data_IF_050340552913
#
_entry.id   IF_050340552913
#
_cell.length_a   1.000
_cell.length_b   1.000
_cell.length_c   1.000
_cell.angle_alpha   90.00
_cell.angle_beta   90.00
_cell.angle_gamma   90.00
#
_symmetry.space_group_name_H-M   'P 1'
#
loop_
_entity.id
_entity.type
_entity.pdbx_description
1 polymer ?
#
# COMPACT_ATOMS: atom_id res chain seq x y z
N UNK A 1 -16.17 13.66 16.14
CA UNK A 1 -15.76 12.24 15.86
C UNK A 1 -13.90 12.31 14.67
N UNK A 2 -13.41 11.51 15.83
CA UNK A 2 -12.31 12.62 15.83
C UNK A 2 -11.56 11.66 14.55
N UNK A 3 -10.60 13.19 13.41
CA UNK A 3 -10.65 12.87 12.37
C UNK A 3 -9.17 11.79 12.09
N UNK A 4 -8.51 11.35 13.47
CA UNK A 4 -7.70 10.56 13.16
C UNK A 4 -8.16 9.23 13.17
N UNK A 5 -9.01 9.04 13.84
CA UNK A 5 -9.68 7.50 13.95
C UNK A 5 -10.20 7.23 12.52
N UNK A 6 -11.11 8.32 11.61
CA UNK A 6 -11.23 7.54 10.52
C UNK A 6 -10.36 7.30 9.37
N UNK A 7 -9.22 8.63 9.29
CA UNK A 7 -8.10 8.61 8.76
C UNK A 7 -7.12 6.40 8.83
N UNK A 8 -6.78 6.45 10.40
CA UNK A 8 -6.77 5.36 10.75
C UNK A 8 -7.90 3.86 10.24
N UNK A 9 -8.92 4.14 10.20
CA UNK A 9 -9.86 3.41 9.20
C UNK A 9 -9.48 3.08 8.08
N UNK A 10 -9.37 4.51 7.13
CA UNK A 10 -9.35 4.28 6.07
C UNK A 10 -7.81 3.61 5.64
N UNK A 11 -6.83 4.07 5.97
CA UNK A 11 -5.53 3.28 6.22
C UNK A 11 -5.63 1.66 6.15
N UNK A 12 -6.67 1.07 7.00
CA UNK A 12 -6.89 -0.22 7.35
C UNK A 12 -7.14 -1.03 6.21
N UNK A 13 -8.56 -0.31 5.52
CA UNK A 13 -9.09 -1.04 4.52
C UNK A 13 -8.47 -0.66 3.56
N UNK A 14 -7.46 0.51 3.09
CA UNK A 14 -6.70 0.28 2.04
C UNK A 14 -5.60 -0.60 1.88
N UNK A 15 -5.12 -0.77 2.94
CA UNK A 15 -3.94 -1.84 3.37
C UNK A 15 -4.49 -3.42 3.04
N UNK A 16 -5.69 -3.72 3.59
CA UNK A 16 -6.49 -4.72 3.30
C UNK A 16 -6.74 -5.36 1.86
N UNK A 17 -7.35 -3.52 1.14
CA UNK A 17 -7.46 -4.42 -0.29
C UNK A 17 -6.21 -4.62 -1.13
N UNK A 18 -4.74 -3.63 -1.20
CA UNK A 18 -3.90 -3.84 -0.95
C UNK A 18 -3.05 -5.54 -1.21
N UNK A 19 -3.67 -5.57 0.03
CA UNK A 19 -3.10 -7.30 0.18
C UNK A 19 -3.52 -8.25 -0.75
N UNK A 20 -5.43 -8.28 -0.95
CA UNK A 20 -5.75 -9.17 -1.57
C UNK A 20 -5.48 -8.63 -2.88
N UNK A 21 -5.38 -7.60 -3.53
CA UNK A 21 -4.37 -7.69 -4.92
C UNK A 21 -3.30 -8.16 -5.09
N UNK A 22 -2.13 -7.98 -3.93
CA UNK A 22 -0.75 -8.58 -4.19
C UNK A 22 -1.30 -9.94 -4.00
N UNK A 23 -1.90 -10.76 -2.93
CA UNK A 23 -2.30 -12.11 -3.31
C UNK A 23 -2.65 -12.69 -4.50
N UNK A 24 -3.80 -12.18 -5.03
CA UNK A 24 -4.35 -12.39 -6.52
C UNK A 24 -3.00 -12.04 -7.70
N UNK A 25 -2.61 -11.52 -7.33
CA UNK A 25 -1.32 -11.12 -8.60
C UNK A 25 -0.17 -12.07 -8.55
N UNK A 26 0.43 -12.55 -7.03
CA UNK A 26 1.05 -13.49 -6.97
C UNK A 26 0.69 -14.90 -7.91
N UNK A 27 -0.84 -15.28 -6.89
CA UNK A 27 -1.35 -16.29 -7.84
C UNK A 27 -0.95 -16.24 -9.01
N UNK A 28 -1.66 -15.57 -10.08
CA UNK A 28 -1.44 -15.61 -11.31
C UNK A 28 0.07 -15.34 -11.58
N UNK A 29 0.86 -14.76 -11.38
CA UNK A 29 2.12 -15.20 -11.62
C UNK A 29 2.61 -16.78 -11.30
N UNK A 30 2.37 -16.90 -10.61
CA UNK A 30 2.92 -18.63 -10.19
C UNK A 30 1.67 -19.46 -10.93
N UNK A 31 0.61 -19.38 -11.41
CA UNK A 31 -0.29 -19.62 -12.43
C UNK A 31 0.29 -19.82 -13.64
N UNK A 32 0.50 -18.40 -14.33
CA UNK A 32 0.73 -18.44 -15.72
C UNK A 32 1.34 -19.61 -16.30
N UNK A 33 0.95 -19.79 -17.71
CA UNK A 33 1.57 -20.71 -18.20
C UNK A 33 2.42 -20.15 -19.39
N UNK A 34 2.17 -19.23 -19.60
CA UNK A 34 2.75 -18.07 -20.42
C UNK A 34 3.62 -16.96 -19.75
N UNK A 35 4.57 -16.51 -20.77
CA UNK A 35 5.77 -15.70 -20.27
C UNK A 35 5.25 -13.92 -19.67
N UNK A 36 4.62 -13.61 -21.08
CA UNK A 36 3.73 -12.29 -21.02
C UNK A 36 2.85 -11.97 -19.96
N UNK A 37 2.30 -13.48 -19.43
CA UNK A 37 0.84 -12.77 -18.44
C UNK A 37 2.08 -13.14 -16.89
N UNK A 38 3.06 -13.95 -17.13
CA UNK A 38 3.92 -13.95 -16.00
C UNK A 38 4.43 -12.64 -15.77
N UNK A 39 5.06 -12.14 -16.67
CA UNK A 39 5.55 -10.77 -16.71
C UNK A 39 4.69 -9.85 -15.92
N UNK A 40 3.66 -9.50 -16.77
CA UNK A 40 1.99 -8.47 -16.25
C UNK A 40 1.85 -9.09 -15.50
N UNK A 41 1.97 -9.98 -14.59
CA UNK A 41 1.67 -10.63 -13.13
C UNK A 41 2.90 -10.37 -11.97
N UNK A 42 3.98 -10.06 -12.30
CA UNK A 42 5.19 -9.69 -11.67
C UNK A 42 4.87 -8.00 -11.57
N UNK A 43 4.63 -7.40 -12.63
CA UNK A 43 4.17 -5.77 -12.51
C UNK A 43 3.57 -5.79 -11.71
N UNK A 44 2.27 -6.05 -11.72
CA UNK A 44 1.23 -5.77 -10.62
C UNK A 44 1.43 -6.56 -9.18
N UNK A 45 2.42 -7.06 -9.03
CA UNK A 45 3.19 -7.13 -7.48
C UNK A 45 3.71 -6.31 -7.06
N UNK A 46 4.71 -5.90 -8.34
CA UNK A 46 5.91 -4.76 -8.07
C UNK A 46 4.54 -3.55 -7.63
N UNK A 47 4.03 -3.28 -8.24
CA UNK A 47 3.20 -1.90 -8.51
C UNK A 47 2.30 -1.81 -7.16
N UNK A 48 1.99 -2.74 -6.59
CA UNK A 48 1.38 -3.09 -5.10
C UNK A 48 2.38 -3.03 -4.35
N UNK A 49 3.30 -3.08 -4.00
CA UNK A 49 4.07 -3.21 -2.99
C UNK A 49 4.63 -1.71 -2.80
N UNK A 50 4.99 -1.07 -4.28
CA UNK A 50 5.38 0.18 -4.42
C UNK A 50 4.27 1.24 -3.69
N UNK A 51 2.93 0.82 -3.83
CA UNK A 51 1.66 1.57 -3.43
C UNK A 51 1.67 1.04 -1.70
N UNK A 52 1.35 0.19 -1.33
CA UNK A 52 1.76 -0.26 0.34
C UNK A 52 3.09 0.87 0.79
N UNK A 53 4.14 1.21 0.68
CA UNK A 53 4.68 1.32 0.72
C UNK A 53 4.47 3.11 0.74
N UNK A 54 4.04 3.64 -0.53
CA UNK A 54 3.38 5.19 -0.68
C UNK A 54 2.49 5.01 0.66
N UNK A 55 1.41 4.18 1.00
CA UNK A 55 0.43 4.36 1.43
C UNK A 55 1.08 4.11 3.35
N UNK A 56 2.03 3.75 3.41
CA UNK A 56 3.02 3.65 4.86
C UNK A 56 3.74 5.04 5.01
N UNK A 57 4.50 5.75 4.23
CA UNK A 57 4.70 6.83 4.01
C UNK A 57 3.72 8.05 4.66
N UNK A 58 2.74 7.90 3.92
CA UNK A 58 1.52 9.44 4.65
C UNK A 58 0.84 9.09 5.39
N UNK A 59 0.68 7.57 5.63
CA UNK A 59 0.53 7.32 7.48
C UNK A 59 1.58 7.96 8.15
N UNK A 60 2.70 7.49 8.15
CA UNK A 60 3.91 8.18 8.99
C UNK A 60 3.67 9.53 9.15
N UNK A 61 4.18 10.71 7.89
CA UNK A 61 3.73 11.86 7.57
C UNK A 61 2.63 12.62 8.59
N UNK A 62 1.39 11.89 8.76
CA UNK A 62 0.40 12.36 9.12
C UNK A 62 0.24 12.07 10.40
N UNK A 63 0.27 10.79 11.09
CA UNK A 63 0.39 10.37 12.58
C UNK A 63 2.05 11.25 13.12
N UNK A 64 3.12 11.72 12.77
CA UNK A 64 4.09 12.49 13.21
C UNK A 64 3.52 14.16 13.19
N UNK A 65 3.35 14.38 14.93
CA UNK A 65 2.75 15.74 14.58
C UNK A 65 4.03 16.57 14.43
N UNK A 66 4.04 17.48 13.80
CA UNK A 66 5.08 18.45 13.04
C UNK A 66 6.08 18.95 14.52
N UNK A 67 7.31 18.51 14.58
CA UNK A 67 8.56 18.97 14.65
C UNK A 67 8.57 20.36 14.23
N UNK A 68 7.92 21.40 14.40
CA UNK A 68 7.77 22.63 14.12
C UNK A 68 7.62 23.34 15.21
N UNK A 69 9.02 23.43 16.21
CA UNK A 69 9.16 24.11 17.64
C UNK A 69 10.56 24.21 17.93
N UNK A 70 11.56 24.70 17.03
CA UNK A 70 12.79 25.56 17.10
C UNK A 70 13.39 26.56 16.06
N UNK A 71 12.70 27.21 15.80
CA UNK A 71 13.75 28.04 14.69
C UNK A 71 13.19 29.56 14.77
N UNK A 72 13.28 29.89 15.97
CA UNK A 72 12.71 31.68 16.22
C UNK A 72 13.27 31.84 17.39
#
# INVERSE_FOLDING_TARGET
MDELTDLRRLFHRLNNQLGIILANAELLEAKATDEMNRSRAAQIVASVLEAMSTAREIRTDRESPASDSSRG
#
